data_IF_254133626211
#
_entry.id   IF_254133626211
#
_cell.length_a   1.000
_cell.length_b   1.000
_cell.length_c   1.000
_cell.angle_alpha   90.00
_cell.angle_beta   90.00
_cell.angle_gamma   90.00
#
_symmetry.space_group_name_H-M   'P 1'
#
loop_
_entity.id
_entity.type
_entity.pdbx_description
1 polymer ?
#
# COMPACT_ATOMS: atom_id res chain seq x y z
N UNK A 1 -17.97 2.21 6.26
CA UNK A 1 -18.17 1.53 7.05
C UNK A 1 -16.34 1.24 7.39
N UNK A 2 -15.96 0.56 8.89
CA UNK A 2 -14.49 0.43 8.72
C UNK A 2 -14.41 -1.40 8.76
N UNK A 3 -13.40 -2.10 8.27
CA UNK A 3 -12.94 -3.44 7.96
C UNK A 3 -11.58 -3.39 8.68
N UNK A 4 -11.73 -4.73 9.96
CA UNK A 4 -10.32 -5.11 9.80
C UNK A 4 -9.90 -6.44 9.55
N UNK A 5 -8.66 -6.71 9.13
CA UNK A 5 -8.08 -7.86 9.11
C UNK A 5 -8.51 -9.34 9.29
N UNK A 6 -9.15 -9.25 10.49
CA UNK A 6 -9.89 -10.10 11.22
C UNK A 6 -11.51 -10.57 10.37
N UNK A 7 -12.04 -8.86 10.52
CA UNK A 7 -13.53 -8.81 9.41
C UNK A 7 -12.93 -9.25 7.96
N UNK A 8 -12.23 -9.05 7.72
CA UNK A 8 -11.78 -9.35 6.30
C UNK A 8 -11.70 -11.28 5.33
N UNK A 9 -11.02 -11.77 6.63
CA UNK A 9 -10.74 -13.24 6.76
C UNK A 9 -11.95 -13.76 7.21
N UNK A 10 -12.90 -13.69 8.13
CA UNK A 10 -13.94 -13.79 8.71
C UNK A 10 -14.73 -14.08 7.54
N UNK A 11 -15.03 -12.81 6.27
CA UNK A 11 -15.49 -12.53 5.55
C UNK A 11 -15.19 -13.77 4.36
N UNK A 12 -14.26 -13.76 4.08
CA UNK A 12 -13.51 -14.95 2.91
C UNK A 12 -13.65 -16.22 3.26
N UNK A 13 -13.60 -16.35 5.02
CA UNK A 13 -14.17 -18.24 5.38
C UNK A 13 -15.59 -18.00 5.23
N UNK A 14 -16.29 -17.33 5.53
CA UNK A 14 -18.01 -17.43 5.67
C UNK A 14 -18.57 -17.55 4.29
N UNK A 15 -17.83 -17.16 3.12
CA UNK A 15 -18.19 -17.21 1.86
C UNK A 15 -17.37 -18.40 1.30
N UNK A 16 -16.82 -19.13 2.00
CA UNK A 16 -16.26 -20.69 1.01
C UNK A 16 -15.18 -19.99 0.26
N UNK A 17 -14.66 -18.77 0.68
CA UNK A 17 -14.05 -18.38 -0.64
C UNK A 17 -12.55 -18.95 -0.96
N UNK A 18 -12.14 -18.93 -2.49
CA UNK A 18 -10.31 -19.71 -2.26
C UNK A 18 -9.94 -18.34 -1.85
N UNK A 19 -8.01 -18.56 -1.14
CA UNK A 19 -7.55 -17.79 -0.72
C UNK A 19 -6.29 -18.10 -0.82
N UNK A 20 -5.13 -17.62 -1.03
CA UNK A 20 -3.71 -17.20 -0.79
C UNK A 20 -3.18 -17.34 0.37
N UNK A 21 -2.87 -18.03 1.14
CA UNK A 21 -2.32 -18.30 2.29
C UNK A 21 -0.15 -18.05 2.16
N UNK A 22 -0.05 -18.42 0.92
CA UNK A 22 1.31 -18.27 1.05
C UNK A 22 2.13 -16.97 0.59
N UNK A 23 2.64 -16.87 1.84
CA UNK A 23 3.81 -15.60 2.21
C UNK A 23 5.04 -14.94 1.42
N UNK A 24 5.54 -13.71 1.36
CA UNK A 24 6.91 -13.33 0.33
C UNK A 24 7.62 -14.57 1.58
N UNK A 25 8.65 -14.87 1.11
CA UNK A 25 10.00 -15.61 1.35
C UNK A 25 10.84 -14.53 2.30
N UNK A 26 10.52 -12.98 2.43
CA UNK A 26 11.10 -12.74 3.16
C UNK A 26 10.10 -11.41 3.92
N UNK A 27 8.90 -12.13 3.98
CA UNK A 27 7.83 -11.54 5.05
C UNK A 27 8.49 -11.98 6.13
N UNK A 28 8.05 -10.87 7.42
CA UNK A 28 8.71 -10.76 9.26
C UNK A 28 10.03 -9.96 8.67
N UNK A 29 10.48 -9.54 8.22
CA UNK A 29 11.34 -8.74 7.90
C UNK A 29 11.36 -7.02 8.11
N UNK A 30 10.24 -6.79 7.47
CA UNK A 30 9.16 -5.76 7.20
C UNK A 30 9.22 -4.86 8.59
N UNK A 31 8.38 -3.06 8.12
CA UNK A 31 8.35 -2.86 9.54
C UNK A 31 7.11 -3.18 10.03
N UNK A 32 6.06 -3.67 8.99
CA UNK A 32 5.00 -3.97 9.63
C UNK A 32 5.04 -5.02 10.87
N UNK A 33 6.11 -5.93 10.39
CA UNK A 33 6.16 -7.41 11.32
C UNK A 33 6.44 -6.48 12.80
N UNK A 34 6.57 -5.55 12.84
CA UNK A 34 7.24 -4.85 14.37
C UNK A 34 5.94 -3.82 14.31
N UNK A 35 5.08 -3.37 13.47
CA UNK A 35 4.17 -2.55 14.11
C UNK A 35 2.37 -2.90 14.23
N UNK A 36 2.35 -4.25 13.61
CA UNK A 36 1.69 -5.00 13.47
C UNK A 36 0.74 -5.62 14.68
N UNK A 37 1.72 -6.26 15.10
CA UNK A 37 1.94 -6.63 16.56
C UNK A 37 1.08 -5.59 17.52
N UNK A 38 2.15 -4.61 17.61
CA UNK A 38 1.46 -3.41 18.41
C UNK A 38 0.52 -2.91 18.24
N UNK A 39 -0.34 -2.87 16.98
CA UNK A 39 -1.48 -2.58 16.97
C UNK A 39 -2.63 -3.62 17.41
N UNK A 40 -2.77 -4.73 17.66
CA UNK A 40 -3.14 -5.77 17.86
C UNK A 40 -2.86 -5.75 18.95
N UNK A 41 -2.23 -5.51 19.73
CA UNK A 41 -2.24 -5.36 21.42
C UNK A 41 -3.09 -4.14 21.86
N UNK A 42 -2.97 -3.18 21.38
CA UNK A 42 -3.85 -1.82 21.28
C UNK A 42 -5.48 -2.40 21.28
N UNK A 43 -5.83 -3.35 19.86
CA UNK A 43 -7.07 -3.11 19.64
C UNK A 43 -8.01 -4.53 20.64
N UNK A 44 -6.97 -5.34 21.36
CA UNK A 44 -6.88 -6.03 22.35
C UNK A 44 -7.17 -5.19 23.20
N UNK A 45 -6.82 -4.07 24.13
CA UNK A 45 -6.99 -2.92 25.31
C UNK A 45 -8.41 -2.57 24.83
N UNK A 46 -8.38 -1.62 23.87
CA UNK A 46 -9.31 -1.09 23.43
C UNK A 46 -9.94 -1.56 21.84
N UNK A 47 -11.29 -2.15 21.84
CA UNK A 47 -11.44 -2.73 20.01
C UNK A 47 -11.26 -1.40 18.93
N UNK A 48 -11.84 -0.11 19.12
CA UNK A 48 -11.90 0.90 18.76
C UNK A 48 -10.62 1.74 18.05
N UNK A 49 -9.49 1.11 19.03
CA UNK A 49 -8.12 1.82 18.53
C UNK A 49 -7.88 2.16 17.00
N UNK A 50 -7.39 0.84 16.41
CA UNK A 50 -7.46 1.36 15.15
C UNK A 50 -7.82 1.88 14.19
N UNK A 51 -9.56 2.16 14.44
CA UNK A 51 -10.12 3.27 13.26
C UNK A 51 -10.12 4.70 14.35
N UNK A 52 -9.89 5.16 15.01
CA UNK A 52 -9.36 6.01 15.60
C UNK A 52 -8.06 6.33 15.94
N UNK A 53 -7.17 5.57 15.10
CA UNK A 53 -5.46 5.46 14.38
C UNK A 53 -5.98 6.13 13.19
N UNK A 54 -6.47 5.85 12.45
CA UNK A 54 -6.50 6.23 11.21
C UNK A 54 -7.38 7.11 11.03
N UNK A 55 -7.81 7.23 11.77
CA UNK A 55 -9.58 8.85 11.52
C UNK A 55 -8.62 10.04 11.86
N UNK A 56 -7.46 9.83 12.88
CA UNK A 56 -6.80 10.92 13.67
C UNK A 56 -5.38 10.93 12.34
N UNK A 57 -4.83 10.12 12.11
CA UNK A 57 -4.14 10.41 11.14
C UNK A 57 -4.77 11.03 9.80
N UNK A 58 -5.78 10.69 9.24
CA UNK A 58 -6.44 11.59 8.24
C UNK A 58 -6.83 12.75 8.89
N UNK A 59 -7.21 12.99 9.33
CA UNK A 59 -7.59 14.39 10.59
C UNK A 59 -6.64 15.56 10.30
N UNK A 60 -5.16 15.03 10.76
CA UNK A 60 -3.92 15.08 11.11
C UNK A 60 -3.74 15.83 9.71
N UNK A 61 -3.79 14.79 8.62
CA UNK A 61 -3.00 15.15 7.01
C UNK A 61 -4.28 15.90 6.93
N UNK A 62 -5.10 16.17 7.03
CA UNK A 62 -6.28 17.13 6.59
C UNK A 62 -5.62 18.36 6.83
N UNK A 63 -5.59 18.40 8.14
CA UNK A 63 -5.00 19.54 8.70
C UNK A 63 -3.78 20.39 8.47
N UNK A 64 -2.96 19.30 7.86
CA UNK A 64 -1.01 19.89 7.52
C UNK A 64 -1.03 20.05 6.03
N UNK A 65 -2.42 20.00 5.06
CA UNK A 65 -2.69 19.90 3.65
C UNK A 65 -2.40 19.16 2.98
N UNK A 66 -1.95 17.63 3.55
CA UNK A 66 -1.34 17.17 2.74
C UNK A 66 -2.59 16.20 1.84
N UNK A 67 -3.83 16.66 2.36
CA UNK A 67 -5.05 15.87 1.63
C UNK A 67 -5.20 16.91 0.50
N UNK A 68 -4.79 17.90 0.45
CA UNK A 68 -5.21 18.67 -0.62
C UNK A 68 -4.38 18.33 -2.28
N UNK A 69 -5.22 18.50 -3.09
CA UNK A 69 -4.42 18.26 -4.36
C UNK A 69 -4.10 20.06 -4.46
N UNK A 70 -2.75 20.14 -3.64
CA UNK A 70 -2.16 21.45 -3.77
C UNK A 70 -0.74 20.96 -4.19
N UNK A 71 -1.02 20.62 -5.58
CA UNK A 71 -0.22 21.19 -6.37
C UNK A 71 1.22 20.99 -6.59
N UNK A 72 1.76 19.78 -5.44
CA UNK A 72 3.12 19.60 -4.91
C UNK A 72 3.30 18.61 -5.62
N UNK A 73 3.90 19.47 -7.54
CA UNK A 73 4.78 18.77 -8.43
C UNK A 73 3.21 17.95 -9.46
N UNK A 74 3.27 18.91 -10.12
CA UNK A 74 2.24 18.44 -12.05
C UNK A 74 3.22 16.92 -12.31
N UNK A 75 2.32 15.68 -11.90
CA UNK A 75 2.36 14.57 -12.39
C UNK A 75 2.73 15.04 -13.57
N UNK A 76 3.71 14.20 -13.82
CA UNK A 76 4.64 14.17 -15.77
C UNK A 76 4.53 12.88 -15.66
N UNK A 77 4.29 12.46 -17.30
CA UNK A 77 4.44 11.20 -17.81
C UNK A 77 5.75 10.63 -17.90
N UNK A 78 6.42 9.45 -17.36
CA UNK A 78 7.76 9.27 -17.32
C UNK A 78 8.65 9.04 -18.56
N UNK A 79 9.76 9.09 -19.33
CA UNK A 79 9.93 9.58 -20.79
C UNK A 79 10.20 8.22 -20.97
N UNK A 80 10.53 7.62 -20.51
CA UNK A 80 10.60 6.27 -20.17
C UNK A 80 9.31 4.86 -20.64
N UNK A 81 8.50 4.95 -19.97
CA UNK A 81 7.00 4.00 -19.66
C UNK A 81 6.44 4.95 -19.77
N UNK A 82 6.16 5.96 -20.02
CA UNK A 82 4.86 6.99 -19.70
C UNK A 82 4.05 7.15 -18.63
N UNK A 83 4.76 6.15 -17.30
CA UNK A 83 3.84 6.21 -16.20
C UNK A 83 3.75 7.51 -15.83
N UNK A 84 2.56 8.03 -14.50
CA UNK A 84 3.24 9.20 -13.61
C UNK A 84 4.15 9.20 -12.97
N UNK A 85 4.83 10.27 -12.89
CA UNK A 85 5.93 10.60 -12.50
C UNK A 85 6.57 11.90 -11.77
N UNK A 86 6.49 11.97 -10.79
CA UNK A 86 7.51 13.18 -10.32
C UNK A 86 8.64 13.94 -10.57
N UNK A 87 9.08 13.15 -11.63
CA UNK A 87 10.67 13.44 -12.28
C UNK A 87 10.49 12.84 -13.38
N UNK A 88 11.58 13.28 -14.39
CA UNK A 88 11.91 12.84 -15.99
C UNK A 88 11.55 10.83 -16.23
N UNK A 89 12.31 10.31 -15.21
CA UNK A 89 12.47 8.98 -15.87
C UNK A 89 11.88 8.58 -14.27
N UNK A 90 10.83 7.75 -14.19
CA UNK A 90 10.37 7.25 -12.76
C UNK A 90 11.29 6.29 -11.78
N UNK A 91 10.91 6.29 -10.38
CA UNK A 91 11.88 5.37 -9.73
C UNK A 91 11.61 3.61 -10.20
N UNK A 92 10.79 3.05 -10.78
CA UNK A 92 10.87 2.21 -11.39
C UNK A 92 11.93 2.11 -12.52
N UNK A 93 11.77 2.64 -13.34
CA UNK A 93 12.80 2.58 -14.33
C UNK A 93 14.17 3.10 -13.93
N UNK A 94 14.54 3.82 -13.27
CA UNK A 94 15.81 4.09 -12.39
C UNK A 94 16.46 2.76 -11.46
N UNK A 95 15.56 1.95 -10.96
CA UNK A 95 15.87 0.81 -10.67
C UNK A 95 15.97 -0.42 -11.13
N UNK A 96 15.12 -0.51 -12.20
CA UNK A 96 15.30 -1.76 -13.41
C UNK A 96 16.60 -1.15 -14.07
N UNK A 97 16.81 -0.60 -14.47
CA UNK A 97 18.14 0.32 -15.01
C UNK A 97 19.46 0.29 -14.51
N UNK A 98 19.67 0.64 -12.83
CA UNK A 98 20.74 -0.03 -11.85
C UNK A 98 20.64 -1.33 -11.52
N UNK A 99 20.08 -2.15 -11.95
CA UNK A 99 19.73 -3.71 -11.70
C UNK A 99 20.20 -4.68 -13.26
N UNK A 100 20.58 -3.39 -14.03
CA UNK A 100 20.91 -3.97 -15.53
C UNK A 100 19.94 -4.53 -15.74
N UNK A 101 18.46 -4.12 -16.01
CA UNK A 101 17.38 -4.70 -16.44
C UNK A 101 16.89 -3.63 -17.33
N UNK A 102 16.11 -3.71 -18.08
CA UNK A 102 15.33 -2.56 -19.36
C UNK A 102 13.91 -2.52 -18.58
N UNK A 103 13.23 -1.90 -18.35
CA UNK A 103 11.53 -1.49 -18.35
C UNK A 103 11.23 -1.67 -19.76
N UNK A 104 10.11 -2.96 -19.60
CA UNK A 104 9.64 -2.80 -20.87
C UNK A 104 8.58 -1.90 -21.21
N UNK A 105 8.41 -1.42 -22.86
CA UNK A 105 7.38 -0.36 -22.91
C UNK A 105 6.26 -0.49 -22.96
N UNK A 106 5.69 -1.38 -22.22
CA UNK A 106 4.30 -1.74 -21.48
C UNK A 106 4.28 -3.01 -20.78
N UNK A 107 4.17 -2.40 -19.38
CA UNK A 107 4.34 -3.79 -18.28
C UNK A 107 2.89 -4.88 -18.76
N UNK A 108 3.20 -5.44 -18.89
CA UNK A 108 2.04 -6.58 -19.12
C UNK A 108 0.76 -6.93 -18.18
N UNK A 109 -0.24 -6.49 -19.02
CA UNK A 109 -1.45 -6.48 -17.77
C UNK A 109 -1.37 -7.83 -17.43
N UNK A 110 -1.60 -7.58 -15.86
CA UNK A 110 -1.64 -8.92 -15.23
C UNK A 110 -3.10 -9.41 -15.20
N UNK A 111 -3.42 -10.30 -15.76
CA UNK A 111 -5.17 -10.74 -15.29
C UNK A 111 -4.87 -11.52 -14.13
N UNK A 112 -5.72 -10.95 -13.30
CA UNK A 112 -6.12 -12.00 -12.41
C UNK A 112 -6.70 -13.06 -12.21
N UNK A 113 -6.80 -13.95 -12.13
CA UNK A 113 -8.05 -15.06 -12.66
C UNK A 113 -7.94 -15.87 -11.55
#
# INVERSE_FOLDING_TARGET
FWVGDSDSANFVRLRGARSCVTKCPHEGVDKQAVIKPLVARLVELWPQSEVNLVGSLRELARRAGLTADSGEGSFRFCSRCGYPSRTEVCSFCRLAESMGGSVPDRLPVVRVG
#
